data_IF_132589816461
#
_entry.id   IF_132589816461
#
_cell.length_a   1.000
_cell.length_b   1.000
_cell.length_c   1.000
_cell.angle_alpha   90.00
_cell.angle_beta   90.00
_cell.angle_gamma   90.00
#
_symmetry.space_group_name_H-M   'P 1'
#
loop_
_entity.id
_entity.type
_entity.pdbx_description
1 polymer ?
#
# COMPACT_ATOMS: atom_id res chain seq x y z
N UNK A 1 13.58 27.54 -5.54
CA UNK A 1 14.62 26.18 -5.70
C UNK A 1 14.06 25.51 -5.36
N UNK A 2 13.57 24.41 -6.66
CA UNK A 2 12.79 23.27 -6.97
C UNK A 2 13.42 21.73 -6.68
N UNK A 3 12.92 20.87 -5.09
CA UNK A 3 13.44 20.62 -4.56
C UNK A 3 13.60 18.82 -5.60
N UNK A 4 12.65 18.81 -6.23
CA UNK A 4 12.58 17.29 -6.66
C UNK A 4 12.57 17.52 -8.52
N UNK A 5 13.50 17.37 -8.81
CA UNK A 5 13.71 17.31 -10.38
C UNK A 5 12.95 16.38 -10.93
N UNK A 6 12.64 15.21 -10.41
CA UNK A 6 12.55 13.87 -11.00
C UNK A 6 10.73 13.49 -10.29
N UNK A 7 10.41 14.37 -9.84
CA UNK A 7 9.08 13.81 -8.93
C UNK A 7 9.04 13.36 -7.94
N UNK A 8 8.31 13.00 -6.76
CA UNK A 8 8.13 12.50 -5.51
C UNK A 8 7.99 10.98 -5.32
N UNK A 9 7.92 10.39 -4.66
CA UNK A 9 7.31 8.81 -4.63
C UNK A 9 5.97 8.47 -4.31
N UNK A 10 5.36 9.88 -3.76
CA UNK A 10 4.14 9.50 -3.26
C UNK A 10 3.22 10.55 -3.72
N UNK A 11 3.55 11.55 -4.63
CA UNK A 11 2.87 12.18 -5.28
C UNK A 11 3.50 12.72 -6.72
N UNK A 12 2.47 12.72 -8.09
CA UNK A 12 3.27 12.84 -9.41
C UNK A 12 3.47 14.36 -9.77
N UNK A 13 3.61 14.64 -10.95
CA UNK A 13 4.15 13.81 -12.18
C UNK A 13 5.19 13.34 -11.66
N UNK A 14 5.47 12.14 -12.10
CA UNK A 14 6.71 11.64 -12.03
C UNK A 14 7.68 11.45 -13.64
N UNK A 15 8.76 11.81 -13.68
CA UNK A 15 10.10 11.57 -14.85
C UNK A 15 10.13 10.01 -15.52
N UNK A 16 10.23 10.19 -16.84
CA UNK A 16 10.22 8.54 -17.02
C UNK A 16 11.20 7.81 -16.60
N UNK A 17 12.21 8.48 -15.88
CA UNK A 17 14.16 7.75 -15.29
C UNK A 17 13.32 7.29 -13.98
N UNK A 18 12.30 8.10 -12.86
CA UNK A 18 12.02 7.72 -12.05
C UNK A 18 11.29 6.68 -11.99
N UNK A 19 10.28 6.72 -12.89
CA UNK A 19 9.23 5.20 -13.47
C UNK A 19 10.07 4.63 -13.76
N UNK A 20 10.69 4.31 -14.46
CA UNK A 20 11.97 3.11 -14.63
C UNK A 20 12.92 2.71 -13.84
N UNK A 21 12.88 3.63 -12.37
CA UNK A 21 13.93 3.31 -11.50
C UNK A 21 13.02 2.32 -10.32
N UNK A 22 11.93 2.77 -10.43
CA UNK A 22 10.62 2.02 -9.50
C UNK A 22 9.99 0.87 -9.93
N UNK A 23 10.12 0.77 -11.37
CA UNK A 23 9.46 -0.83 -12.11
C UNK A 23 10.74 -1.69 -12.02
N UNK A 24 12.00 -1.20 -12.22
CA UNK A 24 13.31 -2.04 -11.74
C UNK A 24 13.18 -2.73 -10.51
N UNK A 25 12.94 -2.11 -9.67
CA UNK A 25 12.96 -2.15 -8.21
C UNK A 25 11.71 -3.30 -7.91
N UNK A 26 10.55 -3.22 -8.43
CA UNK A 26 9.71 -3.72 -8.47
C UNK A 26 9.79 -5.26 -8.96
N UNK A 27 10.01 -5.44 -10.18
CA UNK A 27 10.60 -6.17 -10.91
C UNK A 27 11.47 -7.28 -10.28
N UNK A 28 12.72 -6.72 -10.02
CA UNK A 28 13.64 -7.13 -9.28
C UNK A 28 13.41 -8.22 -7.77
N UNK A 29 12.42 -7.38 -6.71
CA UNK A 29 11.59 -7.86 -5.93
C UNK A 29 11.12 -9.15 -6.72
N UNK A 30 10.23 -9.01 -7.02
CA UNK A 30 9.56 -10.47 -7.93
C UNK A 30 9.84 -11.24 -8.60
N UNK A 31 11.14 -10.82 -8.81
CA UNK A 31 12.00 -12.12 -9.72
C UNK A 31 12.86 -12.69 -8.31
N UNK A 32 13.10 -11.96 -7.31
CA UNK A 32 14.03 -12.56 -6.69
C UNK A 32 12.99 -13.85 -5.54
N UNK A 33 11.43 -13.48 -5.44
CA UNK A 33 10.47 -13.92 -4.54
C UNK A 33 9.99 -14.81 -5.27
N UNK A 34 10.38 -15.01 -6.74
CA UNK A 34 9.85 -16.20 -7.65
C UNK A 34 11.04 -16.97 -7.29
N UNK A 35 11.97 -16.93 -7.77
CA UNK A 35 13.49 -17.75 -7.60
C UNK A 35 13.49 -18.86 -6.27
N UNK A 36 13.52 -17.38 -5.05
CA UNK A 36 14.64 -18.07 -3.94
C UNK A 36 12.92 -18.46 -2.97
N UNK A 37 11.88 -18.03 -3.17
CA UNK A 37 10.80 -17.71 -1.92
C UNK A 37 10.86 -16.48 -1.31
N UNK A 38 10.19 -16.12 -0.65
CA UNK A 38 10.02 -14.85 0.63
C UNK A 38 11.04 -15.22 1.63
N UNK A 39 12.09 -14.58 1.73
CA UNK A 39 13.34 -14.19 2.53
C UNK A 39 13.09 -13.26 3.70
N UNK A 40 12.46 -14.19 4.80
CA UNK A 40 12.32 -13.21 5.87
C UNK A 40 13.53 -12.16 6.74
N UNK A 41 14.25 -12.52 6.78
CA UNK A 41 15.76 -11.62 7.09
C UNK A 41 15.96 -10.46 6.36
N UNK A 42 15.60 -10.27 4.96
CA UNK A 42 15.58 -9.45 3.84
C UNK A 42 14.68 -7.97 4.51
N UNK A 43 13.82 -8.18 5.71
CA UNK A 43 13.21 -7.47 6.43
C UNK A 43 11.22 -7.78 6.22
N UNK A 44 10.65 -7.37 7.24
CA UNK A 44 8.97 -7.70 6.87
C UNK A 44 8.55 -6.36 6.24
N UNK A 45 7.68 -6.64 5.04
CA UNK A 45 6.45 -5.13 5.28
C UNK A 45 5.92 -4.38 6.87
N UNK A 46 5.79 -3.63 6.84
CA UNK A 46 5.20 -2.80 7.95
C UNK A 46 3.50 -1.97 7.29
N UNK A 47 2.92 -2.69 8.50
CA UNK A 47 1.63 -2.44 8.08
C UNK A 47 1.28 -1.54 9.53
N UNK A 48 0.27 -0.79 9.22
CA UNK A 48 -0.59 0.05 10.21
C UNK A 48 -2.26 -0.28 9.84
N UNK A 49 -3.00 -0.59 11.47
CA UNK A 49 -4.10 -0.85 11.51
C UNK A 49 -5.21 -0.11 11.56
N UNK A 50 -5.76 0.57 10.85
CA UNK A 50 -6.81 1.36 10.96
C UNK A 50 -8.16 0.49 11.29
N UNK A 51 -9.11 1.75 12.35
CA UNK A 51 -10.01 0.78 13.37
C UNK A 51 -10.98 1.71 13.34
N UNK A 52 -12.09 1.02 12.90
CA UNK A 52 -13.16 1.34 12.81
C UNK A 52 -14.60 0.18 13.51
N UNK A 53 -14.66 0.81 14.94
CA UNK A 53 -15.88 -0.39 15.75
C UNK A 53 -14.90 -1.59 15.90
N UNK A 54 -15.31 -2.21 15.52
CA UNK A 54 -15.17 -4.01 15.34
C UNK A 54 -14.53 -3.77 14.32
N UNK A 55 -14.23 -3.35 12.78
CA UNK A 55 -13.83 -3.69 11.83
C UNK A 55 -12.09 -2.91 11.52
N UNK A 56 -11.31 -3.54 11.07
CA UNK A 56 -9.99 -3.71 11.21
C UNK A 56 -9.33 -3.80 9.16
N UNK A 57 -8.61 -2.73 8.79
CA UNK A 57 -8.16 -2.90 7.62
C UNK A 57 -6.69 -2.35 8.03
N UNK A 58 -5.93 -3.22 7.36
CA UNK A 58 -4.25 -3.71 7.49
C UNK A 58 -3.64 -2.37 6.31
N UNK A 59 -3.22 -1.55 6.43
CA UNK A 59 -2.46 -0.76 5.44
C UNK A 59 -0.88 -0.88 4.88
N UNK A 60 -0.45 -1.25 4.72
CA UNK A 60 1.10 -1.12 4.04
C UNK A 60 1.05 -0.10 4.22
N UNK A 61 2.59 0.32 4.67
CA UNK A 61 3.45 1.34 5.16
C UNK A 61 4.80 1.76 4.22
N UNK A 62 5.43 0.37 4.92
CA UNK A 62 6.75 0.52 4.29
C UNK A 62 6.96 -1.28 3.27
N UNK A 63 7.89 -1.53 2.23
CA UNK A 63 8.22 -2.48 1.61
C UNK A 63 7.05 -2.82 0.51
N UNK A 64 6.28 -2.50 0.45
CA UNK A 64 5.38 -2.25 -0.72
C UNK A 64 5.35 -3.53 -2.00
N UNK A 65 6.50 -2.87 -2.36
CA UNK A 65 6.97 -3.58 -3.44
C UNK A 65 7.11 -5.63 -3.17
N UNK A 66 7.61 -5.93 -1.81
CA UNK A 66 7.51 -6.91 -1.55
C UNK A 66 5.83 -7.34 -1.59
N UNK A 67 5.19 -6.57 -0.77
CA UNK A 67 3.40 -7.34 -1.05
C UNK A 67 2.78 -7.51 -2.14
N UNK A 68 3.18 -6.25 -3.09
CA UNK A 68 2.85 -6.09 -4.59
C UNK A 68 3.38 -8.11 -5.27
N UNK A 69 5.03 -8.08 -4.91
CA UNK A 69 5.04 -9.46 -5.19
C UNK A 69 4.63 -10.83 -5.48
N UNK A 70 4.50 -10.74 -4.16
CA UNK A 70 3.44 -11.99 -3.02
C UNK A 70 2.41 -11.89 -4.03
N UNK A 71 1.53 -11.10 -3.76
CA UNK A 71 0.29 -10.85 -4.19
C UNK A 71 0.56 -11.61 -5.80
N UNK A 72 1.35 -10.66 -6.30
CA UNK A 72 1.23 -11.05 -8.27
C UNK A 72 1.75 -12.21 -8.33
N UNK A 73 2.75 -13.42 -7.38
CA UNK A 73 2.95 -14.75 -7.29
C UNK A 73 1.97 -15.37 -6.76
N UNK A 74 0.49 -14.80 -6.03
CA UNK A 74 -0.04 -16.01 -5.73
C UNK A 74 -0.28 -16.16 -4.28
N UNK A 75 -0.04 -15.12 -3.80
CA UNK A 75 0.80 -15.96 -1.89
C UNK A 75 -0.71 -15.58 -1.60
N UNK A 76 -1.01 -16.37 -0.42
CA UNK A 76 -2.68 -16.03 0.23
C UNK A 76 -2.03 -15.59 1.31
N UNK A 77 -1.17 -15.29 2.04
CA UNK A 77 -0.59 -14.54 3.34
C UNK A 77 0.40 -13.54 3.02
N UNK A 78 1.17 -12.72 3.76
CA UNK A 78 1.94 -12.14 3.80
C UNK A 78 2.61 -11.81 5.36
N UNK A 79 3.51 -12.45 5.51
CA UNK A 79 4.58 -12.38 6.55
C UNK A 79 4.86 -10.61 7.09
N UNK A 80 4.54 -9.71 8.16
CA UNK A 80 4.62 -8.61 8.41
C UNK A 80 4.33 -8.69 9.70
N UNK A 81 5.29 -6.70 10.13
CA UNK A 81 5.39 -6.27 11.20
C UNK A 81 4.52 -5.30 11.58
N UNK A 82 4.10 -4.78 12.82
CA UNK A 82 3.55 -3.46 12.69
C UNK A 82 4.86 -2.31 12.89
N UNK A 83 3.68 -0.77 12.00
CA UNK A 83 4.21 0.15 11.90
C UNK A 83 4.46 1.13 13.69
N UNK A 84 5.66 1.76 13.87
CA UNK A 84 5.26 2.72 15.34
C UNK A 84 4.41 2.76 15.84
N UNK A 85 3.41 3.10 15.04
CA UNK A 85 2.27 3.55 15.15
C UNK A 85 1.20 2.83 14.54
N UNK A 86 1.05 1.62 15.51
CA UNK A 86 0.19 0.15 14.95
C UNK A 86 -0.86 0.81 14.68
N UNK A 87 -1.82 1.35 15.45
CA UNK A 87 -3.21 1.48 15.74
C UNK A 87 -3.15 2.72 14.93
N UNK A 88 -4.49 3.23 14.52
CA UNK A 88 -5.25 4.43 13.99
C UNK A 88 -6.55 4.08 14.35
N UNK A 89 -7.52 4.86 15.06
CA UNK A 89 -8.53 4.59 15.65
C UNK A 89 -9.74 5.61 15.24
N UNK A 90 -10.49 5.81 13.96
CA UNK A 90 -11.55 7.30 13.89
C UNK A 90 -11.77 7.52 15.18
N UNK A 91 -12.70 7.12 16.57
CA UNK A 91 -12.59 7.30 17.79
C UNK A 91 -11.31 8.74 18.55
N UNK A 92 -10.24 8.27 17.78
CA UNK A 92 -9.20 9.43 18.14
C UNK A 92 -9.34 11.02 17.31
N UNK A 93 -9.94 10.54 16.18
CA UNK A 93 -9.63 11.71 15.01
C UNK A 93 -10.38 13.17 15.50
N UNK A 94 -11.08 13.35 16.65
CA UNK A 94 -10.96 14.90 17.09
C UNK A 94 -9.33 15.74 17.63
N UNK A 95 -8.69 14.28 17.91
CA UNK A 95 -7.14 14.52 18.70
C UNK A 95 -6.14 14.40 17.21
N UNK A 96 -6.35 13.88 15.95
CA UNK A 96 -5.50 13.73 14.98
C UNK A 96 -4.43 15.37 14.89
N UNK A 97 -3.81 15.40 14.41
CA UNK A 97 -2.69 16.67 14.60
C UNK A 97 -3.56 17.53 13.42
N UNK A 98 -3.73 17.27 12.36
CA UNK A 98 -4.66 17.53 11.19
C UNK A 98 -5.69 18.20 11.60
N UNK A 99 -6.62 17.77 12.43
CA UNK A 99 -7.63 18.17 12.82
C UNK A 99 -7.86 18.86 14.40
N UNK A 100 -6.98 18.41 14.73
CA UNK A 100 -6.61 19.45 16.41
C UNK A 100 -6.32 20.79 15.66
N UNK A 101 -5.57 20.71 14.71
CA UNK A 101 -4.95 21.91 14.19
C UNK A 101 -6.08 22.85 13.27
N UNK A 102 -7.31 22.17 13.10
CA UNK A 102 -8.07 22.63 12.19
C UNK A 102 -7.62 23.14 10.57
N UNK A 103 -6.92 21.80 10.18
CA UNK A 103 -6.42 22.00 8.96
C UNK A 103 -7.54 21.24 8.25
N UNK A 104 -8.27 20.20 8.81
CA UNK A 104 -9.15 18.96 8.17
C UNK A 104 -10.31 19.17 9.37
N UNK A 105 -11.63 19.34 8.78
CA UNK A 105 -12.69 19.22 9.58
C UNK A 105 -12.92 18.12 10.53
N UNK A 106 -13.43 17.73 11.27
CA UNK A 106 -13.83 16.09 12.04
C UNK A 106 -14.51 15.23 10.90
N UNK A 107 -15.83 16.55 10.81
CA UNK A 107 -16.52 15.30 9.85
C UNK A 107 -15.75 14.78 8.42
N UNK A 108 -14.73 15.62 7.57
CA UNK A 108 -14.37 15.41 6.78
C UNK A 108 -13.29 14.08 6.94
N UNK A 109 -12.71 14.22 8.05
CA UNK A 109 -11.52 12.70 8.50
C UNK A 109 -12.35 11.78 8.57
N UNK A 110 -13.62 11.81 9.27
CA UNK A 110 -14.38 10.83 9.25
C UNK A 110 -14.97 10.56 8.26
N UNK A 111 -15.92 10.94 7.07
CA UNK A 111 -15.76 10.72 6.29
C UNK A 111 -15.19 10.08 4.85
N UNK A 112 -13.35 10.68 5.18
CA UNK A 112 -12.32 10.07 4.46
C UNK A 112 -12.26 8.88 4.96
N UNK A 113 -11.94 8.37 6.31
CA UNK A 113 -11.82 6.95 6.95
C UNK A 113 -12.79 6.07 6.46
N UNK A 114 -14.10 6.48 6.81
CA UNK A 114 -15.33 5.49 6.93
C UNK A 114 -15.35 5.15 5.31
N UNK A 115 -15.02 6.12 3.94
CA UNK A 115 -14.58 5.93 2.55
C UNK A 115 -13.33 4.65 2.55
N UNK A 116 -12.33 4.65 3.03
CA UNK A 116 -11.34 3.77 3.29
C UNK A 116 -11.91 2.21 3.49
N UNK A 117 -12.78 1.97 4.08
CA UNK A 117 -13.32 0.74 5.42
C UNK A 117 -13.94 0.54 3.56
N UNK A 118 -15.47 1.08 2.91
CA UNK A 118 -15.97 1.29 2.64
C UNK A 118 -15.71 1.35 0.46
N UNK A 119 -14.82 1.23 0.70
CA UNK A 119 -14.15 1.35 -0.79
C UNK A 119 -13.66 -0.38 -1.47
N UNK A 120 -14.85 -0.76 -2.35
CA UNK A 120 -14.45 -1.97 -2.82
C UNK A 120 -13.36 -1.81 -4.08
N UNK A 121 -12.13 -2.33 -3.93
CA UNK A 121 -11.00 -1.48 -4.39
C UNK A 121 -11.13 -2.65 -5.55
N UNK A 122 -11.47 -3.63 -5.65
CA UNK A 122 -11.37 -4.93 -6.80
C UNK A 122 -12.29 -4.22 -7.71
N UNK A 123 -13.86 -3.75 -7.54
CA UNK A 123 -14.64 -3.33 -8.12
C UNK A 123 -13.87 -1.99 -9.01
N UNK A 124 -13.29 -0.81 -7.89
CA UNK A 124 -13.26 0.26 -8.81
C UNK A 124 -11.82 -0.68 -9.74
N UNK A 125 -11.09 -0.75 -9.55
CA UNK A 125 -9.99 -1.33 -10.65
C UNK A 125 -10.48 -1.72 -11.15
N UNK A 126 -11.34 -2.62 -11.63
CA UNK A 126 -12.26 -2.88 -12.74
C UNK A 126 -12.67 -2.17 -13.60
N UNK A 127 -13.76 -0.94 -13.06
CA UNK A 127 -13.87 -0.08 -13.54
C UNK A 127 -13.10 0.92 -14.60
N UNK A 128 -12.28 1.12 -14.10
CA UNK A 128 -10.89 1.62 -14.30
C UNK A 128 -10.21 1.19 -15.35
N UNK A 129 -10.61 0.19 -15.85
CA UNK A 129 -9.92 -0.74 -16.72
C UNK A 129 -8.09 -1.00 -16.17
N UNK A 130 -7.82 -0.77 -15.18
CA UNK A 130 -6.27 -1.12 -14.42
C UNK A 130 -6.40 -2.75 -14.27
N UNK A 131 -7.37 -3.63 -14.63
CA UNK A 131 -6.80 -5.38 -14.28
C UNK A 131 -6.11 -5.45 -15.97
N UNK A 132 -4.98 -6.42 -15.42
CA UNK A 132 -4.34 -6.87 -16.59
C UNK A 132 -5.30 -8.53 -16.34
N UNK A 133 -5.06 -9.29 -17.49
CA UNK A 133 -4.87 -10.93 -17.59
C UNK A 133 -3.76 -11.01 -16.88
N UNK A 134 -4.29 -11.90 -15.67
CA UNK A 134 -2.60 -12.71 -15.13
C UNK A 134 -2.54 -13.66 -15.77
N UNK A 135 -1.69 -14.09 -16.42
CA UNK A 135 -1.03 -15.31 -17.08
C UNK A 135 -0.81 -16.15 -16.13
N UNK A 136 -2.17 -17.76 -16.25
CA UNK A 136 -1.84 -18.50 -15.07
C UNK A 136 -0.86 -19.79 -15.66
N UNK A 137 0.39 -19.56 -16.28
CA UNK A 137 0.90 -20.30 -16.17
C UNK A 137 1.34 -20.82 -14.72
N UNK A 138 0.63 -21.75 -14.38
CA UNK A 138 0.72 -22.85 -13.10
C UNK A 138 0.41 -24.09 -13.80
N UNK A 139 1.80 -24.00 -14.61
CA UNK A 139 2.37 -25.56 -14.79
C UNK A 139 3.61 -25.69 -13.64
N UNK A 140 3.61 -26.19 -12.57
CA UNK A 140 4.11 -26.74 -11.45
C UNK A 140 4.17 -28.44 -12.01
N UNK A 141 5.13 -28.99 -12.60
CA UNK A 141 5.53 -30.12 -12.76
C UNK A 141 6.12 -30.94 -11.59
#
# INVERSE_FOLDING_TARGET
>A
MLLFPLGEKVYGPVSNEKGKLEYERLTSVYESIKSEGYIRDEGLPHFRVLKRGNEYLFRPVRRKHRIAAMSALGYDYVPATYDRIAVVDIEMAKWWPQVSRGKWSLEKSKKYFDYLFDLDSRKWVLEKGLVFKQCNEREYT
#
